data_IF_135540066533
#
_entry.id   IF_135540066533
#
_cell.length_a   1.000
_cell.length_b   1.000
_cell.length_c   1.000
_cell.angle_alpha   90.00
_cell.angle_beta   90.00
_cell.angle_gamma   90.00
#
_symmetry.space_group_name_H-M   'P 1'
#
loop_
_entity.id
_entity.type
_entity.pdbx_description
1 polymer ?
#
# COMPACT_ATOMS: atom_id res chain seq x y z
N UNK A 1 35.42 14.84 2.66
CA UNK A 1 34.67 14.94 2.42
C UNK A 1 33.67 15.21 4.01
N UNK A 2 33.27 16.50 4.83
CA UNK A 2 33.23 16.92 6.05
C UNK A 2 31.78 16.04 6.47
N UNK A 3 31.20 15.64 5.27
CA UNK A 3 29.44 14.87 5.75
C UNK A 3 29.78 13.50 4.94
N UNK A 4 29.68 12.90 5.96
CA UNK A 4 30.03 10.96 5.63
C UNK A 4 28.35 10.87 4.88
N UNK A 5 28.65 10.05 3.51
CA UNK A 5 27.24 9.83 2.75
C UNK A 5 26.45 8.70 3.36
N UNK A 6 26.82 8.39 4.59
CA UNK A 6 26.34 7.50 5.63
C UNK A 6 24.96 8.86 6.31
N UNK A 7 25.38 10.29 6.48
CA UNK A 7 24.24 11.15 7.11
C UNK A 7 23.24 11.50 5.68
N UNK A 8 23.50 11.66 4.43
CA UNK A 8 22.93 12.05 3.87
C UNK A 8 21.59 11.07 3.07
N UNK A 9 21.96 9.69 3.59
CA UNK A 9 20.78 8.31 3.20
C UNK A 9 20.45 8.32 4.15
N UNK A 10 20.69 8.50 5.15
CA UNK A 10 19.68 7.98 7.05
C UNK A 10 19.17 9.50 6.77
N UNK A 11 19.45 11.02 6.52
CA UNK A 11 18.85 12.01 6.81
C UNK A 11 17.30 11.84 5.70
N UNK A 12 17.50 11.41 4.55
CA UNK A 12 16.78 11.30 3.71
C UNK A 12 15.43 10.13 3.96
N UNK A 13 16.31 9.23 4.40
CA UNK A 13 15.05 8.29 5.37
C UNK A 13 14.32 8.54 6.23
N UNK A 14 14.73 9.63 7.13
CA UNK A 14 14.44 9.88 8.15
C UNK A 14 13.19 11.09 7.63
N UNK A 15 13.54 11.32 6.83
CA UNK A 15 12.59 12.36 6.26
C UNK A 15 11.31 12.20 5.62
N UNK A 16 11.71 10.81 4.68
CA UNK A 16 10.53 10.04 4.59
C UNK A 16 9.62 9.52 5.70
N UNK A 17 10.02 9.05 6.82
CA UNK A 17 9.46 8.48 7.70
C UNK A 17 8.84 9.73 8.77
N UNK A 18 9.33 10.96 8.97
CA UNK A 18 8.57 12.19 9.58
C UNK A 18 7.04 12.27 8.62
N UNK A 19 7.35 12.40 7.08
CA UNK A 19 6.60 13.07 6.53
C UNK A 19 5.18 11.74 6.45
N UNK A 20 5.99 10.35 6.84
CA UNK A 20 4.80 9.19 6.56
C UNK A 20 4.13 9.49 7.62
N UNK A 21 4.72 9.80 8.80
CA UNK A 21 4.33 9.72 10.12
C UNK A 21 3.43 10.51 10.59
N UNK A 22 3.84 12.19 10.00
CA UNK A 22 2.56 12.86 9.93
C UNK A 22 1.36 12.87 9.36
N UNK A 23 1.90 12.42 8.32
CA UNK A 23 0.46 12.40 7.06
C UNK A 23 -0.77 11.44 7.33
N UNK A 24 0.06 9.94 7.73
CA UNK A 24 -0.70 8.87 7.90
C UNK A 24 -0.76 7.98 9.37
N UNK A 25 0.06 8.55 10.19
CA UNK A 25 -0.15 8.35 11.44
C UNK A 25 -1.33 7.78 12.24
N UNK A 26 -2.48 8.75 11.84
CA UNK A 26 -3.56 8.34 12.73
C UNK A 26 -4.94 7.26 11.86
N UNK A 27 -4.91 7.34 10.59
CA UNK A 27 -5.46 6.36 9.73
C UNK A 27 -4.88 5.98 8.39
N UNK A 28 -4.18 5.23 8.65
CA UNK A 28 -3.11 4.43 7.32
C UNK A 28 -4.28 3.81 5.89
N UNK A 29 -5.38 3.29 6.94
CA UNK A 29 -5.98 2.73 5.98
C UNK A 29 -6.22 3.37 4.85
N UNK A 30 -7.09 4.45 4.90
CA UNK A 30 -7.62 5.54 4.04
C UNK A 30 -6.95 5.57 3.05
N UNK A 31 -5.69 6.12 2.94
CA UNK A 31 -4.41 6.67 2.13
C UNK A 31 -4.14 5.04 1.12
N UNK A 32 -4.11 3.88 2.03
CA UNK A 32 -3.19 3.04 1.16
C UNK A 32 -4.25 2.05 0.79
N UNK A 33 -5.00 1.71 1.11
CA UNK A 33 -6.45 1.19 1.13
C UNK A 33 -7.18 1.74 -0.37
N UNK A 34 -7.12 3.24 -0.17
CA UNK A 34 -7.78 3.81 -1.27
C UNK A 34 -6.96 3.66 -2.52
N UNK A 35 -5.63 3.61 -2.63
CA UNK A 35 -4.85 3.40 -3.61
C UNK A 35 -4.75 2.22 -4.20
N UNK A 36 -4.50 1.49 -3.29
CA UNK A 36 -4.68 0.12 -3.69
C UNK A 36 -6.17 -0.59 -4.26
N UNK A 37 -6.88 -0.09 -3.56
CA UNK A 37 -8.21 0.01 -4.43
C UNK A 37 -8.33 0.02 -5.82
N UNK A 38 -7.97 1.42 -5.95
CA UNK A 38 -8.01 1.89 -7.11
C UNK A 38 -6.87 1.48 -8.03
N UNK A 39 -5.52 0.91 -7.55
CA UNK A 39 -5.06 0.08 -8.49
C UNK A 39 -5.71 -1.07 -9.11
N UNK A 40 -6.35 -2.31 -8.24
CA UNK A 40 -6.80 -3.10 -8.33
C UNK A 40 -8.07 -3.09 -9.32
N UNK A 41 -8.69 -1.59 -9.36
CA UNK A 41 -9.40 -1.57 -10.19
C UNK A 41 -9.34 -1.32 -11.75
N UNK A 42 -8.52 -0.65 -11.97
CA UNK A 42 -7.45 -0.57 -12.94
C UNK A 42 -6.41 -1.61 -13.48
N UNK A 43 -6.25 -2.61 -12.81
CA UNK A 43 -5.62 -3.44 -13.28
C UNK A 43 -6.55 -4.73 -13.83
N UNK A 44 -7.38 -4.67 -13.01
CA UNK A 44 -8.73 -5.74 -13.42
C UNK A 44 -9.55 -5.34 -14.41
N UNK A 45 -9.83 -4.38 -14.76
CA UNK A 45 -10.42 -3.31 -15.95
C UNK A 45 -9.43 -3.99 -16.97
N UNK A 46 -7.48 -3.73 -16.87
CA UNK A 46 -6.77 -3.94 -17.91
C UNK A 46 -7.33 -5.68 -18.24
N UNK A 47 -7.46 -6.69 -17.56
CA UNK A 47 -7.43 -7.91 -17.76
C UNK A 47 -8.51 -8.38 -18.15
N UNK A 48 -9.60 -7.66 -17.56
CA UNK A 48 -11.01 -7.80 -18.72
C UNK A 48 -11.24 -7.38 -19.56
N UNK A 49 -10.82 -6.25 -19.95
CA UNK A 49 -10.26 -5.97 -22.00
C UNK A 49 -9.45 -6.58 -22.47
N UNK A 50 -8.53 -7.24 -21.99
CA UNK A 50 -7.72 -7.97 -22.67
C UNK A 50 -8.41 -9.53 -22.76
N UNK A 51 -8.90 -9.82 -21.64
CA UNK A 51 -9.72 -11.11 -21.80
C UNK A 51 -11.09 -11.26 -22.91
N UNK A 52 -11.86 -10.16 -22.65
CA UNK A 52 -12.72 -10.05 -24.07
C UNK A 52 -12.11 -9.96 -25.06
N UNK A 53 -11.00 -9.31 -25.91
CA UNK A 53 -10.28 -9.39 -26.73
C UNK A 53 -9.99 -10.58 -27.34
N UNK A 54 -8.91 -11.46 -26.63
CA UNK A 54 -8.91 -12.82 -27.07
C UNK A 54 -9.83 -13.78 -27.19
N UNK A 55 -11.05 -13.39 -26.35
CA UNK A 55 -12.21 -14.26 -26.21
C UNK A 55 -13.00 -14.33 -27.36
N UNK A 56 -13.29 -12.84 -28.29
CA UNK A 56 -14.07 -12.64 -28.93
C UNK A 56 -13.90 -12.04 -30.21
N UNK A 57 -12.29 -11.57 -30.11
CA UNK A 57 -11.94 -10.75 -31.36
C UNK A 57 -10.95 -11.58 -31.75
N UNK A 58 -9.67 -12.21 -31.24
CA UNK A 58 -8.33 -12.76 -31.38
C UNK A 58 -8.14 -14.32 -30.95
N UNK A 59 -9.12 -15.15 -30.96
CA UNK A 59 -9.12 -16.54 -30.88
C UNK A 59 -7.79 -17.40 -31.09
N UNK A 60 -7.33 -16.94 -32.47
CA UNK A 60 -6.06 -17.84 -32.81
C UNK A 60 -5.01 -16.85 -32.49
N UNK A 61 -4.63 -15.59 -31.82
CA UNK A 61 -3.86 -14.75 -31.75
C UNK A 61 -2.65 -15.20 -30.75
N UNK A 62 -1.73 -14.82 -30.49
CA UNK A 62 -0.45 -15.37 -29.38
C UNK A 62 -1.33 -15.08 -28.07
N UNK A 63 -0.89 -16.37 -27.39
CA UNK A 63 -1.17 -16.30 -25.48
C UNK A 63 -1.04 -15.20 -24.70
N UNK A 64 -1.81 -14.55 -24.21
CA UNK A 64 -2.22 -13.58 -23.70
C UNK A 64 -0.93 -13.53 -22.80
N UNK A 65 -0.51 -14.30 -22.22
CA UNK A 65 0.85 -14.51 -21.26
C UNK A 65 1.44 -14.40 -21.57
N UNK A 66 2.23 -13.85 -22.90
CA UNK A 66 3.01 -13.75 -23.95
C UNK A 66 3.34 -12.29 -23.91
N UNK A 67 2.26 -11.52 -23.65
CA UNK A 67 1.84 -10.02 -24.14
C UNK A 67 2.44 -9.16 -22.82
N UNK A 68 3.57 -8.11 -23.30
CA UNK A 68 3.41 -7.39 -21.95
C UNK A 68 2.27 -6.66 -21.19
N UNK A 69 1.35 -6.24 -21.99
CA UNK A 69 0.29 -5.38 -21.15
C UNK A 69 -0.47 -6.75 -20.38
N UNK A 70 -0.80 -7.49 -20.33
CA UNK A 70 -1.11 -8.75 -19.00
C UNK A 70 -0.29 -8.76 -18.11
N UNK A 71 1.19 -8.58 -18.36
CA UNK A 71 1.78 -8.75 -17.20
C UNK A 71 1.68 -7.35 -15.94
N UNK A 72 2.10 -6.17 -17.16
CA UNK A 72 1.71 -4.71 -16.26
C UNK A 72 -0.10 -4.89 -15.42
N UNK A 73 -1.20 -5.38 -15.96
CA UNK A 73 -2.28 -5.70 -15.38
C UNK A 73 -2.07 -6.52 -14.48
N UNK A 74 -1.26 -7.71 -14.07
CA UNK A 74 -0.59 -8.24 -13.34
C UNK A 74 -0.21 -8.08 -12.28
N UNK A 75 0.96 -7.19 -12.33
CA UNK A 75 1.67 -6.51 -11.36
C UNK A 75 1.55 -5.59 -11.13
N UNK A 76 0.30 -4.54 -11.68
CA UNK A 76 -0.64 -3.74 -11.04
C UNK A 76 -1.66 -4.09 -10.06
N UNK A 77 -2.19 -5.43 -10.01
CA UNK A 77 -3.21 -5.71 -9.37
C UNK A 77 -2.47 -6.32 -7.76
N UNK A 78 -1.08 -7.06 -8.18
CA UNK A 78 -0.40 -7.34 -7.20
C UNK A 78 -0.15 -6.33 -5.71
N UNK A 79 0.48 -5.33 -6.67
CA UNK A 79 0.88 -3.81 -6.04
C UNK A 79 -0.63 -3.72 -5.11
N UNK A 80 -1.54 -3.40 -5.79
CA UNK A 80 -2.77 -3.28 -5.33
C UNK A 80 -3.21 -3.56 -4.10
N UNK A 81 -3.20 -4.92 -4.23
CA UNK A 81 -3.25 -5.59 -3.12
C UNK A 81 -2.30 -6.01 -1.89
N UNK A 82 -1.12 -5.21 -2.27
CA UNK A 82 0.18 -5.38 -1.18
C UNK A 82 -0.58 -4.04 -0.61
N UNK A 83 -0.26 -2.58 -1.33
CA UNK A 83 -0.79 -1.55 -0.30
C UNK A 83 -2.18 -2.03 0.21
N UNK A 84 -3.41 -2.42 -0.32
CA UNK A 84 -4.16 -2.27 0.54
C UNK A 84 -3.99 -3.52 1.75
N UNK A 85 -3.75 -4.60 1.84
CA UNK A 85 -2.88 -5.41 3.16
C UNK A 85 -2.12 -4.61 4.21
N UNK A 86 -0.90 -3.72 3.62
CA UNK A 86 -0.29 -2.90 3.98
C UNK A 86 -1.26 -2.10 4.73
N UNK A 87 -2.08 -1.10 4.26
CA UNK A 87 -2.59 0.05 4.88
C UNK A 87 -3.84 -1.06 5.80
N UNK A 88 -4.33 -1.78 5.82
CA UNK A 88 -4.79 -2.82 6.84
C UNK A 88 -4.27 -2.82 7.67
N UNK A 89 -2.81 -3.48 8.05
CA UNK A 89 -2.07 -3.66 8.89
C UNK A 89 -1.17 -2.54 9.78
N UNK A 90 -1.51 -1.40 9.32
CA UNK A 90 -1.20 0.00 9.36
C UNK A 90 -2.80 0.17 10.48
N UNK A 91 -3.21 0.09 9.69
CA UNK A 91 -4.75 0.69 10.89
C UNK A 91 -5.17 -0.33 12.39
N UNK A 92 -4.34 -1.25 12.07
CA UNK A 92 -4.71 -2.87 13.38
C UNK A 92 -3.55 -2.15 14.15
N UNK A 93 -2.22 -1.87 14.08
CA UNK A 93 -1.16 -1.58 14.56
C UNK A 93 -1.66 -0.47 15.64
N UNK A 94 -1.93 0.79 14.96
CA UNK A 94 -2.27 1.94 15.67
C UNK A 94 -3.51 1.68 16.43
N UNK A 95 -4.73 1.22 16.15
CA UNK A 95 -6.02 0.50 16.95
C UNK A 95 -5.36 -0.09 18.03
N UNK A 96 -4.48 -1.01 18.07
CA UNK A 96 -4.12 -1.81 19.03
C UNK A 96 -3.57 -0.92 19.83
N UNK A 97 -2.60 -0.15 19.81
CA UNK A 97 -1.49 0.65 20.45
C UNK A 97 -2.47 1.84 21.86
N UNK A 98 -3.37 2.28 20.95
CA UNK A 98 -4.40 3.05 21.81
C UNK A 98 -5.10 2.38 22.96
N UNK A 99 -5.38 1.08 23.57
CA UNK A 99 -5.94 1.09 24.80
C UNK A 99 -5.36 0.46 26.01
N UNK A 100 -3.86 1.46 25.34
CA UNK A 100 -3.05 1.25 26.95
C UNK A 100 -3.15 2.42 28.10
N UNK A 101 -3.90 2.78 27.52
CA UNK A 101 -4.44 4.18 29.03
C UNK A 101 -5.57 3.46 29.92
N UNK A 102 -5.12 2.86 30.81
CA UNK A 102 -5.85 2.29 32.02
C UNK A 102 -5.00 3.17 33.22
N UNK A 103 -5.91 4.01 33.56
CA UNK A 103 -5.93 5.25 34.58
C UNK A 103 -5.15 4.63 35.63
N UNK A 104 -4.25 5.56 36.02
CA UNK A 104 -3.62 4.85 37.38
C UNK A 104 -4.24 5.53 38.02
N UNK A 105 -5.60 4.88 39.31
CA UNK A 105 -5.83 5.19 40.09
C UNK A 105 -4.86 5.53 41.27
N UNK A 106 -4.22 6.89 41.82
CA UNK A 106 -3.57 7.02 42.87
C UNK A 106 -4.72 7.00 43.77
N UNK A 107 -4.68 6.20 44.56
CA UNK A 107 -5.69 6.17 45.77
C UNK A 107 -4.78 7.32 46.88
N UNK A 108 -5.46 8.16 46.61
CA UNK A 108 -5.18 9.05 48.26
C UNK A 108 -6.54 9.45 49.13
N UNK A 109 -6.62 8.24 49.80
CA UNK A 109 -7.53 8.80 51.12
C UNK A 109 -6.97 8.80 52.62
N UNK A 110 -7.47 9.73 53.02
CA UNK A 110 -6.61 9.94 54.51
C UNK A 110 -6.55 9.27 55.59
#
# INVERSE_FOLDING_TARGET
TKFGSDRFINGLLDLITLLFLKKFGKRPMHFFGFLGTMMLIVGFGFTIYLGINKLYFNQGARLISQRPEFYIALTTMVLGAQFFIAGFIGEILISNSKEVKRYNISEKTK
#
